data_IF_859576777647
#
_entry.id   IF_859576777647
#
_cell.length_a   1.000
_cell.length_b   1.000
_cell.length_c   1.000
_cell.angle_alpha   90.00
_cell.angle_beta   90.00
_cell.angle_gamma   90.00
#
_symmetry.space_group_name_H-M   'P 1'
#
loop_
_entity.id
_entity.type
_entity.pdbx_description
1 polymer ?
#
# COMPACT_ATOMS: atom_id res chain seq x y z
N UNK A 1 -7.47 -23.08 -27.19
CA UNK A 1 -9.03 -23.45 -26.89
C UNK A 1 -9.10 -22.12 -25.40
N UNK A 2 -9.74 -20.83 -26.37
CA UNK A 2 -10.13 -19.88 -25.17
C UNK A 2 -11.60 -20.16 -24.45
N UNK A 3 -10.98 -19.77 -22.99
CA UNK A 3 -11.99 -19.81 -22.19
C UNK A 3 -12.98 -18.72 -22.34
N UNK A 4 -14.08 -19.32 -21.87
CA UNK A 4 -15.64 -18.19 -21.85
C UNK A 4 -15.72 -17.09 -21.58
N UNK A 5 -14.45 -16.65 -20.60
CA UNK A 5 -14.26 -15.03 -20.11
C UNK A 5 -13.53 -14.33 -21.04
N UNK A 6 -12.36 -14.61 -21.92
CA UNK A 6 -11.66 -14.05 -22.95
C UNK A 6 -12.40 -13.19 -23.98
N UNK A 7 -13.70 -13.74 -24.33
CA UNK A 7 -14.58 -13.02 -25.27
C UNK A 7 -15.62 -12.39 -23.95
N UNK A 8 -15.50 -11.93 -23.36
CA UNK A 8 -16.61 -11.44 -22.58
C UNK A 8 -15.96 -9.76 -22.54
N UNK A 9 -14.15 -9.81 -22.13
CA UNK A 9 -14.12 -8.69 -22.53
C UNK A 9 -13.27 -7.61 -23.20
N UNK A 10 -13.77 -8.62 -24.56
CA UNK A 10 -13.08 -8.11 -26.06
C UNK A 10 -14.75 -7.10 -26.75
N UNK A 11 -15.55 -7.45 -25.79
CA UNK A 11 -17.10 -6.74 -25.87
C UNK A 11 -17.01 -5.50 -26.54
N UNK A 12 -17.80 -4.77 -27.20
CA UNK A 12 -18.28 -3.47 -27.82
C UNK A 12 -19.25 -2.80 -27.19
N UNK A 13 -19.83 -3.95 -25.60
CA UNK A 13 -21.01 -3.37 -25.24
C UNK A 13 -20.83 -3.72 -23.63
N UNK A 14 -21.31 -2.10 -23.04
CA UNK A 14 -20.78 -2.42 -21.36
C UNK A 14 -21.71 -3.48 -20.60
N UNK A 15 -23.17 -4.30 -21.19
CA UNK A 15 -23.79 -5.29 -20.57
C UNK A 15 -22.97 -6.50 -20.45
N UNK A 16 -22.26 -7.30 -21.11
CA UNK A 16 -21.34 -8.21 -21.21
C UNK A 16 -20.64 -7.79 -19.97
N UNK A 17 -19.97 -7.01 -19.42
CA UNK A 17 -19.26 -6.67 -18.17
C UNK A 17 -19.38 -6.15 -17.18
N UNK A 18 -21.11 -6.17 -17.35
CA UNK A 18 -21.92 -6.04 -15.75
C UNK A 18 -21.73 -6.91 -15.11
N UNK A 19 -21.54 -7.77 -14.90
CA UNK A 19 -21.30 -8.98 -14.40
C UNK A 19 -19.88 -9.61 -13.95
N UNK A 20 -18.95 -8.61 -14.38
CA UNK A 20 -17.55 -8.69 -13.58
C UNK A 20 -17.29 -7.60 -12.27
N UNK A 21 -16.62 -8.41 -12.01
CA UNK A 21 -15.90 -7.76 -10.54
C UNK A 21 -15.28 -6.75 -10.66
N UNK A 22 -15.40 -5.85 -9.91
CA UNK A 22 -14.46 -4.00 -9.93
C UNK A 22 -12.74 -4.98 -10.20
N UNK A 23 -12.71 -6.03 -9.33
CA UNK A 23 -10.88 -6.79 -9.67
C UNK A 23 -10.62 -6.76 -10.57
N UNK A 24 -11.70 -7.65 -11.43
CA UNK A 24 -11.66 -8.39 -12.68
C UNK A 24 -11.67 -6.88 -13.60
N UNK A 25 -12.25 -6.33 -13.71
CA UNK A 25 -12.21 -4.90 -14.72
C UNK A 25 -11.02 -4.35 -14.27
N UNK A 26 -10.35 -4.14 -13.30
CA UNK A 26 -8.84 -3.51 -12.76
C UNK A 26 -8.06 -4.03 -13.61
N UNK A 27 -7.90 -5.78 -13.12
CA UNK A 27 -6.83 -6.60 -14.08
C UNK A 27 -6.73 -6.36 -15.31
N UNK A 28 -8.24 -6.44 -15.89
CA UNK A 28 -8.21 -6.41 -17.29
C UNK A 28 -7.33 -4.58 -17.68
N UNK A 29 -8.14 -3.76 -17.16
CA UNK A 29 -6.88 -2.28 -17.64
C UNK A 29 -6.10 -2.57 -17.36
N UNK A 30 -5.52 -3.12 -16.17
CA UNK A 30 -3.96 -3.17 -15.92
C UNK A 30 -3.02 -4.01 -16.80
N UNK A 31 -3.79 -5.23 -17.61
CA UNK A 31 -3.02 -5.72 -18.52
C UNK A 31 -3.10 -4.63 -19.87
N UNK A 32 -4.16 -3.79 -20.12
CA UNK A 32 -4.41 -2.85 -21.29
C UNK A 32 -3.28 -1.72 -20.79
N UNK A 33 -2.82 -1.58 -19.89
CA UNK A 33 -2.15 -0.31 -19.60
C UNK A 33 -3.39 1.24 -19.53
N UNK A 34 -4.77 0.85 -19.00
CA UNK A 34 -5.41 1.79 -18.87
C UNK A 34 -5.70 2.35 -17.22
N UNK A 35 -6.37 3.71 -17.64
CA UNK A 35 -6.41 3.98 -15.97
C UNK A 35 -7.22 3.04 -15.07
N UNK A 36 -6.84 3.10 -13.63
CA UNK A 36 -7.90 2.28 -12.56
C UNK A 36 -8.37 2.90 -11.91
N UNK A 37 -8.66 4.24 -12.17
CA UNK A 37 -9.64 5.35 -11.56
C UNK A 37 -11.05 5.09 -11.75
N UNK A 38 -12.01 5.82 -10.81
CA UNK A 38 -13.25 5.49 -11.35
C UNK A 38 -14.23 4.64 -10.43
N UNK A 39 -15.78 5.08 -11.24
CA UNK A 39 -16.42 4.05 -10.62
C UNK A 39 -16.70 2.79 -11.63
N UNK A 40 -17.16 1.58 -10.92
CA UNK A 40 -17.53 0.43 -12.07
C UNK A 40 -17.44 0.56 -13.20
N UNK A 41 -18.58 1.74 -14.01
CA UNK A 41 -19.09 2.40 -15.00
C UNK A 41 -18.34 3.06 -16.02
N UNK A 42 -17.23 3.57 -14.81
CA UNK A 42 -15.98 4.32 -15.64
C UNK A 42 -15.18 3.41 -15.85
N UNK A 43 -14.45 2.27 -15.54
CA UNK A 43 -13.95 1.00 -15.73
C UNK A 43 -14.50 0.59 -16.98
N UNK A 44 -15.82 0.29 -16.60
CA UNK A 44 -16.24 -0.79 -18.00
C UNK A 44 -16.07 0.00 -19.47
N UNK A 45 -16.32 1.57 -19.55
CA UNK A 45 -16.27 2.55 -20.59
C UNK A 45 -15.45 2.46 -21.09
N UNK A 46 -14.10 2.66 -20.01
CA UNK A 46 -13.10 2.77 -20.69
C UNK A 46 -12.55 1.32 -21.82
N UNK A 47 -12.74 -0.08 -20.99
CA UNK A 47 -12.76 -1.28 -21.69
C UNK A 47 -13.21 -1.40 -23.05
N UNK A 48 -14.44 -0.71 -23.24
CA UNK A 48 -15.68 -0.59 -24.31
C UNK A 48 -15.00 0.52 -25.39
N UNK A 49 -15.03 1.02 -24.86
CA UNK A 49 -13.87 2.47 -25.40
C UNK A 49 -12.51 1.80 -26.00
N UNK A 50 -11.30 1.65 -25.29
CA UNK A 50 -10.30 0.95 -25.95
C UNK A 50 -10.82 -0.33 -26.90
N UNK A 51 -11.84 -1.18 -26.90
CA UNK A 51 -11.94 -2.27 -27.99
C UNK A 51 -12.51 -1.82 -28.67
N UNK A 52 -13.31 -0.47 -29.23
CA UNK A 52 -13.73 -0.07 -30.67
C UNK A 52 -12.80 0.91 -31.07
N UNK A 53 -11.94 1.47 -30.58
CA UNK A 53 -10.60 1.72 -30.81
C UNK A 53 -9.85 0.62 -31.49
N UNK A 54 -9.42 -0.15 -30.97
CA UNK A 54 -8.58 -1.56 -31.61
C UNK A 54 -9.28 -2.28 -32.61
N UNK A 55 -10.89 -2.40 -32.66
CA UNK A 55 -11.35 -2.92 -33.73
C UNK A 55 -11.29 -1.95 -34.80
N UNK A 56 -11.63 -0.72 -34.88
CA UNK A 56 -11.33 0.42 -36.03
C UNK A 56 -9.74 0.25 -36.35
N UNK A 57 -8.91 -0.27 -35.49
CA UNK A 57 -7.18 -0.45 -35.61
C UNK A 57 -7.21 -1.68 -36.42
N UNK A 58 -8.37 -2.71 -36.45
CA UNK A 58 -8.24 -4.06 -36.94
C UNK A 58 -7.04 -4.92 -36.08
N UNK A 59 -6.75 -4.42 -34.71
CA UNK A 59 -5.77 -5.18 -33.67
C UNK A 59 -6.56 -5.71 -32.81
N UNK A 60 -8.09 -5.72 -32.74
CA UNK A 60 -8.27 -6.40 -31.70
C UNK A 60 -8.23 -8.09 -31.18
N UNK A 61 -8.32 -8.51 -32.43
CA UNK A 61 -7.88 -10.25 -31.92
C UNK A 61 -6.54 -10.69 -31.91
N UNK A 62 -5.59 -9.38 -31.95
CA UNK A 62 -4.41 -9.44 -31.26
C UNK A 62 -3.78 -9.63 -29.34
N UNK A 63 -5.26 -9.05 -28.92
CA UNK A 63 -5.12 -9.53 -27.83
C UNK A 63 -5.82 -10.32 -26.97
N UNK A 64 -6.12 -11.49 -27.81
CA UNK A 64 -6.06 -12.68 -27.34
C UNK A 64 -4.91 -13.20 -26.99
N UNK A 65 -3.97 -13.22 -27.85
CA UNK A 65 -2.32 -13.63 -28.34
C UNK A 65 -1.12 -12.89 -26.93
N UNK A 66 -1.79 -11.62 -26.73
CA UNK A 66 -1.29 -10.58 -25.79
C UNK A 66 -1.35 -11.33 -24.76
N UNK A 67 -3.12 -11.84 -24.30
CA UNK A 67 -3.10 -12.04 -22.58
C UNK A 67 -2.15 -13.35 -22.42
N UNK A 68 -2.54 -14.28 -23.18
CA UNK A 68 -1.38 -15.47 -23.20
C UNK A 68 0.18 -15.36 -23.01
N UNK A 69 0.70 -14.06 -23.78
CA UNK A 69 1.93 -14.19 -23.48
C UNK A 69 2.08 -12.94 -22.10
N UNK A 70 1.14 -12.06 -21.73
CA UNK A 70 1.46 -11.56 -19.89
C UNK A 70 1.08 -12.53 -18.76
N UNK A 71 0.39 -13.74 -19.45
CA UNK A 71 0.42 -14.85 -18.46
C UNK A 71 1.25 -15.56 -18.18
N UNK A 72 2.32 -15.68 -19.15
CA UNK A 72 3.20 -16.45 -19.00
C UNK A 72 4.92 -15.68 -18.79
N UNK A 73 5.11 -14.43 -18.50
CA UNK A 73 6.23 -13.89 -18.49
C UNK A 73 5.89 -13.96 -16.62
N UNK A 74 7.16 -14.83 -16.15
CA UNK A 74 7.25 -14.97 -14.77
C UNK A 74 8.08 -13.86 -14.47
N UNK A 75 7.34 -12.28 -13.35
CA UNK A 75 7.84 -12.24 -12.37
C UNK A 75 6.52 -10.90 -12.09
N UNK A 76 6.08 -11.53 -10.63
CA UNK A 76 5.38 -10.89 -9.72
C UNK A 76 4.68 -11.92 -8.89
N UNK A 77 5.57 -12.17 -8.06
CA UNK A 77 5.20 -13.01 -6.70
C UNK A 77 3.90 -13.01 -5.86
N UNK A 78 3.34 -11.53 -5.87
CA UNK A 78 2.02 -11.27 -5.18
C UNK A 78 1.29 -11.64 -5.96
N UNK A 79 0.65 -11.22 -7.05
CA UNK A 79 -0.66 -11.32 -7.70
C UNK A 79 -1.05 -12.87 -8.12
N UNK A 80 -0.02 -13.66 -8.15
CA UNK A 80 -0.39 -15.50 -7.85
C UNK A 80 -0.87 -15.66 -6.55
N UNK A 81 -0.23 -15.09 -5.48
CA UNK A 81 -1.02 -15.18 -4.04
C UNK A 81 -2.38 -15.03 -3.64
N UNK A 82 -2.72 -13.42 -4.31
CA UNK A 82 -3.97 -13.24 -4.39
C UNK A 82 -4.50 -13.91 -4.83
N UNK A 83 -4.47 -13.89 -6.40
CA UNK A 83 -5.35 -15.42 -6.90
C UNK A 83 -5.71 -16.46 -6.54
N UNK A 84 -4.50 -17.18 -5.49
CA UNK A 84 -4.75 -18.48 -4.83
C UNK A 84 -5.42 -18.23 -4.11
N UNK A 85 -5.25 -17.13 -3.20
CA UNK A 85 -5.69 -17.04 -1.80
C UNK A 85 -7.39 -16.46 -2.19
N UNK A 86 -7.31 -15.39 -2.90
CA UNK A 86 -9.00 -15.47 -3.38
C UNK A 86 -9.83 -16.49 -3.75
N UNK A 87 -8.99 -17.68 -4.60
CA UNK A 87 -9.59 -18.75 -5.09
C UNK A 87 -9.64 -20.25 -3.98
N UNK A 88 -9.07 -19.76 -2.65
CA UNK A 88 -9.12 -20.84 -1.53
C UNK A 88 -10.53 -20.34 -0.60
N UNK A 89 -10.53 -19.08 -0.57
CA UNK A 89 -11.62 -17.94 0.06
C UNK A 89 -12.74 -18.10 -0.40
N UNK A 90 -12.70 -18.53 -1.97
CA UNK A 90 -14.20 -18.86 -2.83
C UNK A 90 -14.68 -20.04 -2.27
N UNK A 91 -13.88 -21.04 -2.62
CA UNK A 91 -13.86 -22.37 -1.71
C UNK A 91 -14.42 -22.28 -0.40
N UNK A 92 -13.90 -22.07 0.43
CA UNK A 92 -14.39 -21.65 1.77
C UNK A 92 -15.52 -21.36 2.15
N UNK A 93 -16.21 -20.24 1.58
CA UNK A 93 -17.55 -19.48 1.03
C UNK A 93 -18.58 -20.77 0.40
N UNK A 94 -18.07 -21.40 0.04
CA UNK A 94 -18.82 -22.30 -0.43
C UNK A 94 -19.33 -23.62 -0.01
N UNK A 95 -18.24 -24.00 0.26
CA UNK A 95 -17.95 -24.88 1.60
C UNK A 95 -18.76 -24.54 2.65
N UNK A 96 -19.02 -22.95 3.15
CA UNK A 96 -19.78 -22.94 4.45
C UNK A 96 -21.28 -22.55 3.93
N UNK A 97 -21.11 -22.44 2.50
CA UNK A 97 -22.68 -22.03 1.94
C UNK A 97 -23.34 -23.70 1.71
N UNK A 98 -22.71 -24.47 1.41
CA UNK A 98 -23.30 -26.19 1.50
C UNK A 98 -23.03 -26.62 2.72
N UNK A 99 -22.48 -26.39 3.64
CA UNK A 99 -22.70 -26.39 5.09
C UNK A 99 -23.86 -25.81 5.44
N UNK A 100 -24.78 -24.63 5.30
CA UNK A 100 -25.52 -24.46 5.58
C UNK A 100 -27.46 -24.79 5.02
N UNK A 101 -27.08 -25.62 4.44
CA UNK A 101 -28.29 -26.30 3.54
C UNK A 101 -27.72 -28.04 3.89
N UNK A 102 -27.04 -28.46 4.70
CA UNK A 102 -27.58 -29.50 5.35
C UNK A 102 -27.85 -30.07 6.66
N UNK A 103 -27.96 -28.51 7.24
CA UNK A 103 -28.65 -28.87 9.04
C UNK A 103 -30.37 -29.15 9.00
N UNK A 104 -30.57 -29.65 8.10
CA UNK A 104 -32.22 -30.20 8.48
C UNK A 104 -31.96 -30.77 9.59
N UNK A 105 -32.31 -30.35 11.04
CA UNK A 105 -32.53 -31.17 12.19
C UNK A 105 -34.08 -30.90 12.58
N UNK A 106 -34.69 -31.37 13.32
CA UNK A 106 -36.20 -32.11 13.28
C UNK A 106 -37.10 -30.92 13.44
N UNK A 107 -37.79 -30.10 12.71
CA UNK A 107 -39.13 -29.41 13.16
C UNK A 107 -39.67 -29.89 14.08
N UNK A 108 -39.23 -29.49 15.61
CA UNK A 108 -40.26 -29.77 17.06
C UNK A 108 -41.57 -28.99 16.99
N UNK A 109 -42.60 -29.16 17.04
CA UNK A 109 -43.95 -28.33 17.36
C UNK A 109 -43.53 -27.19 17.99
N UNK A 110 -44.20 -25.82 18.05
CA UNK A 110 -44.28 -24.73 18.68
C UNK A 110 -44.39 -24.81 19.88
N UNK A 111 -44.27 -24.34 21.06
CA UNK A 111 -44.86 -24.59 22.43
C UNK A 111 -43.72 -23.74 23.27
N UNK A 112 -44.38 -22.51 23.23
CA UNK A 112 -43.93 -22.19 24.53
C UNK A 112 -42.03 -21.63 24.36
N UNK A 113 -41.56 -20.59 23.84
CA UNK A 113 -40.84 -19.72 24.10
C UNK A 113 -41.40 -18.15 25.45
N UNK A 114 -40.52 -18.21 26.18
CA UNK A 114 -41.12 -17.50 27.13
C UNK A 114 -41.23 -16.11 26.86
N UNK A 115 -42.16 -15.47 26.91
CA UNK A 115 -42.33 -14.00 26.18
C UNK A 115 -41.31 -12.92 26.63
N UNK A 116 -40.73 -13.25 27.97
CA UNK A 116 -39.38 -12.66 28.40
C UNK A 116 -38.28 -13.23 27.15
N UNK A 117 -38.01 -14.32 27.42
CA UNK A 117 -37.03 -14.45 26.14
C UNK A 117 -37.37 -13.65 24.74
N UNK A 118 -38.00 -13.92 23.94
CA UNK A 118 -38.72 -13.03 22.91
C UNK A 118 -38.71 -11.33 22.96
N UNK A 119 -38.79 -11.00 23.84
CA UNK A 119 -38.65 -9.51 23.96
C UNK A 119 -36.94 -9.71 24.26
N UNK A 120 -35.84 -10.43 24.62
CA UNK A 120 -35.01 -10.19 24.90
C UNK A 120 -34.42 -9.82 23.77
N UNK A 121 -34.84 -11.16 22.57
CA UNK A 121 -34.31 -11.12 21.28
C UNK A 121 -34.62 -10.09 20.27
N UNK A 122 -35.87 -9.45 20.44
CA UNK A 122 -36.08 -8.36 19.24
C UNK A 122 -36.01 -6.98 20.76
N UNK A 123 -35.69 -7.02 21.64
CA UNK A 123 -34.70 -5.76 21.81
C UNK A 123 -32.90 -5.97 21.41
N UNK A 124 -32.66 -6.64 21.54
CA UNK A 124 -31.01 -7.04 20.45
C UNK A 124 -31.25 -6.69 19.54
N UNK A 125 -32.41 -7.60 18.71
CA UNK A 125 -32.02 -7.32 17.21
C UNK A 125 -32.39 -5.86 16.57
N UNK A 126 -33.32 -4.99 17.39
CA UNK A 126 -33.26 -3.33 17.47
C UNK A 126 -31.94 -2.75 17.50
N UNK A 127 -30.89 -3.15 18.80
CA UNK A 127 -30.11 -2.62 19.32
C UNK A 127 -29.01 -2.90 18.10
N UNK A 128 -28.73 -3.84 17.26
CA UNK A 128 -27.81 -4.36 16.60
C UNK A 128 -28.24 -3.44 15.54
N UNK A 129 -29.64 -3.15 14.86
CA UNK A 129 -29.97 -2.51 13.85
C UNK A 129 -29.76 -0.98 13.79
N UNK A 130 -30.03 -0.34 15.41
CA UNK A 130 -29.63 1.00 15.95
C UNK A 130 -27.91 1.23 15.60
N UNK A 131 -27.60 0.35 16.06
CA UNK A 131 -25.81 0.38 16.29
C UNK A 131 -25.16 0.51 14.60
N UNK A 132 -25.57 -0.29 13.52
CA UNK A 132 -25.43 -0.56 12.03
C UNK A 132 -26.31 0.81 11.22
N UNK A 133 -26.91 1.28 11.46
CA UNK A 133 -28.03 2.91 11.36
C UNK A 133 -27.38 3.58 12.38
N UNK A 134 -26.26 3.89 12.90
CA UNK A 134 -25.39 4.65 14.05
C UNK A 134 -24.11 4.27 12.93
N UNK A 135 -23.94 3.40 12.79
CA UNK A 135 -22.43 3.64 12.28
C UNK A 135 -22.92 4.10 10.52
N UNK A 136 -23.58 3.70 9.80
CA UNK A 136 -24.61 4.11 8.80
C UNK A 136 -24.26 6.26 8.45
N UNK A 137 -25.02 6.57 9.46
CA UNK A 137 -24.89 7.95 9.95
C UNK A 137 -23.89 8.89 10.89
N UNK A 138 -22.83 8.44 11.41
CA UNK A 138 -21.64 8.61 11.46
C UNK A 138 -20.83 9.35 10.11
N UNK A 139 -20.87 10.82 9.38
CA UNK A 139 -19.79 10.97 9.18
C UNK A 139 -18.54 10.06 9.20
N UNK A 140 -18.21 9.88 7.65
CA UNK A 140 -17.38 9.61 6.91
C UNK A 140 -15.96 9.29 8.08
N UNK A 141 -16.21 8.50 8.42
CA UNK A 141 -14.40 8.07 8.55
C UNK A 141 -13.76 7.99 8.04
N UNK A 142 -13.25 9.23 6.71
CA UNK A 142 -12.39 8.37 6.15
C UNK A 142 -10.99 7.62 6.52
N UNK A 143 -11.26 6.70 7.08
CA UNK A 143 -10.15 5.46 7.06
C UNK A 143 -9.64 5.57 5.79
N UNK A 144 -8.87 6.96 5.62
CA UNK A 144 -7.94 6.87 4.24
C UNK A 144 -6.34 6.06 4.13
N UNK A 145 -6.88 4.84 4.07
CA UNK A 145 -5.66 3.99 3.49
C UNK A 145 -5.15 4.16 3.09
N UNK A 146 -3.82 5.25 3.68
CA UNK A 146 -2.80 5.90 3.15
C UNK A 146 -1.98 4.64 3.34
N UNK A 147 -1.36 4.30 1.58
CA UNK A 147 -0.48 3.44 1.28
C UNK A 147 0.82 4.32 2.36
N UNK A 148 0.84 3.19 2.76
CA UNK A 148 2.21 3.49 4.25
C UNK A 148 3.58 3.67 3.74
N UNK A 149 3.61 5.12 3.17
CA UNK A 149 4.60 5.74 2.25
C UNK A 149 5.19 6.58 3.61
N UNK A 150 5.01 6.66 4.86
CA UNK A 150 5.37 6.34 6.33
C UNK A 150 6.79 5.30 6.10
N UNK A 151 6.27 4.72 5.80
CA UNK A 151 7.77 3.29 5.91
C UNK A 151 8.91 3.82 4.53
N UNK A 152 8.41 4.54 3.96
CA UNK A 152 9.63 4.57 2.86
C UNK A 152 10.23 5.33 3.08
N UNK A 153 10.13 6.52 4.26
CA UNK A 153 10.86 7.39 4.63
C UNK A 153 12.23 6.59 5.30
N UNK A 154 13.47 7.00 5.30
CA UNK A 154 14.41 6.21 5.99
C UNK A 154 14.61 6.95 7.40
N UNK A 155 14.79 5.64 8.56
CA UNK A 155 15.13 5.76 9.69
C UNK A 155 16.19 6.96 9.63
N UNK A 156 15.82 8.15 10.28
CA UNK A 156 16.92 8.88 10.95
C UNK A 156 17.60 8.95 12.85
N UNK A 157 18.83 8.33 12.54
CA UNK A 157 19.53 7.86 13.71
C UNK A 157 19.79 9.66 14.27
N UNK A 158 20.41 10.52 13.93
CA UNK A 158 21.02 11.58 13.78
C UNK A 158 23.03 11.44 14.65
N UNK A 159 23.38 10.21 13.65
CA UNK A 159 24.91 9.79 13.73
C UNK A 159 25.43 11.05 13.38
N UNK A 160 26.87 10.96 13.61
CA UNK A 160 27.65 11.90 12.91
C UNK A 160 27.89 11.97 11.57
N UNK A 161 27.84 10.92 10.57
CA UNK A 161 27.71 10.29 9.41
C UNK A 161 26.48 10.84 8.39
N UNK A 162 25.34 11.03 9.32
CA UNK A 162 23.84 11.49 8.75
C UNK A 162 24.33 12.73 8.50
N UNK A 163 23.65 13.27 7.49
CA UNK A 163 23.26 14.51 7.05
C UNK A 163 22.27 14.54 7.09
N UNK A 164 20.81 15.44 8.04
CA UNK A 164 19.68 15.49 8.14
C UNK A 164 19.23 16.28 7.43
N UNK A 165 20.42 17.33 6.47
CA UNK A 165 19.75 18.30 5.23
C UNK A 165 19.36 17.15 4.28
N UNK A 166 20.48 15.87 4.00
CA UNK A 166 19.88 15.36 2.96
C UNK A 166 18.95 14.30 3.13
N UNK A 167 18.57 13.76 4.31
CA UNK A 167 17.26 13.33 4.97
C UNK A 167 16.21 13.98 4.67
N UNK A 168 16.11 15.61 5.23
CA UNK A 168 15.26 16.20 4.86
C UNK A 168 14.92 16.39 3.54
N UNK A 169 15.19 16.47 2.74
CA UNK A 169 15.40 16.49 0.88
C UNK A 169 14.25 14.95 0.74
N UNK A 170 14.88 14.02 1.18
CA UNK A 170 14.15 12.04 0.47
C UNK A 170 12.95 12.75 1.49
N UNK A 171 12.52 13.00 2.90
CA UNK A 171 10.92 13.55 3.32
C UNK A 171 10.65 14.10 2.56
N UNK A 172 10.73 15.28 2.04
CA UNK A 172 9.94 16.63 1.51
C UNK A 172 9.47 15.35 0.10
N UNK A 173 10.31 15.00 -0.41
CA UNK A 173 9.81 14.11 -1.79
C UNK A 173 9.07 12.97 -1.49
N UNK A 174 8.89 12.53 -0.20
CA UNK A 174 7.94 11.44 -0.23
C UNK A 174 6.48 12.48 0.27
N UNK A 175 6.82 13.47 0.70
CA UNK A 175 5.52 13.92 1.33
C UNK A 175 4.79 15.03 -0.16
N UNK A 176 5.71 15.14 -1.09
CA UNK A 176 4.94 15.74 -2.14
C UNK A 176 4.46 14.59 -3.01
N UNK A 177 4.80 13.33 -2.71
CA UNK A 177 4.17 12.21 -3.64
C UNK A 177 2.86 11.92 -3.02
N UNK A 178 2.85 12.32 -1.46
CA UNK A 178 1.85 11.46 -0.59
C UNK A 178 0.53 13.03 -0.40
N UNK A 179 1.10 13.80 -0.60
CA UNK A 179 -0.12 15.20 -0.50
C UNK A 179 -0.46 14.86 0.96
N UNK A 180 0.40 14.64 1.98
CA UNK A 180 -0.09 15.39 3.43
C UNK A 180 -0.15 16.64 3.83
N UNK A 181 -1.11 16.57 5.01
CA UNK A 181 -1.40 17.72 5.70
C UNK A 181 0.23 18.12 6.33
N UNK A 182 -0.24 19.14 7.01
CA UNK A 182 1.40 20.10 7.59
C UNK A 182 1.39 18.80 9.12
N UNK A 183 -0.07 18.84 9.82
CA UNK A 183 -0.15 18.05 11.04
C UNK A 183 0.53 16.36 10.46
N UNK A 184 0.24 15.74 9.51
CA UNK A 184 0.59 14.79 9.27
C UNK A 184 2.19 14.51 9.03
N UNK A 185 2.64 16.09 7.74
CA UNK A 185 3.91 15.63 7.68
C UNK A 185 4.89 15.61 9.23
N UNK A 186 4.73 16.62 9.96
CA UNK A 186 5.36 16.42 11.33
C UNK A 186 5.37 15.26 12.24
N UNK A 187 3.90 14.95 12.29
CA UNK A 187 4.09 13.58 13.16
C UNK A 187 4.18 11.96 12.17
N UNK A 188 4.57 12.13 10.52
CA UNK A 188 4.99 11.29 10.26
C UNK A 188 6.65 11.01 10.00
N UNK A 189 6.98 12.61 10.31
CA UNK A 189 8.66 12.76 9.98
C UNK A 189 9.50 12.35 11.47
N UNK A 190 8.64 12.84 12.25
CA UNK A 190 8.85 12.25 13.93
C UNK A 190 8.93 10.78 14.13
N UNK A 191 7.77 10.07 13.45
CA UNK A 191 7.99 8.80 13.87
C UNK A 191 9.03 8.00 13.26
N UNK A 192 10.07 8.89 12.56
CA UNK A 192 11.01 8.00 11.58
C UNK A 192 12.35 8.59 12.13
N UNK A 193 12.43 9.03 13.33
CA UNK A 193 13.54 9.57 14.47
C UNK A 193 13.89 8.06 14.98
N UNK A 194 14.97 7.99 15.47
CA UNK A 194 15.42 7.25 16.21
C UNK A 194 16.93 7.18 16.98
N UNK A 195 17.34 6.92 17.78
CA UNK A 195 18.68 7.22 18.93
C UNK A 195 18.90 8.83 19.20
N UNK A 196 19.66 9.50 18.85
CA UNK A 196 20.28 10.84 19.30
C UNK A 196 19.10 11.62 18.57
N UNK A 197 18.50 11.77 17.47
CA UNK A 197 17.51 12.04 17.28
C UNK A 197 16.22 12.35 17.61
N UNK A 198 15.71 11.32 17.96
CA UNK A 198 14.75 11.18 18.80
C UNK A 198 14.97 10.98 20.12
N UNK A 199 16.23 11.46 21.01
CA UNK A 199 16.41 11.78 21.81
C UNK A 199 15.83 13.72 22.21
N UNK A 200 16.43 13.93 21.10
CA UNK A 200 16.30 15.54 20.59
C UNK A 200 14.38 15.87 20.87
N UNK A 201 14.58 14.82 19.82
CA UNK A 201 12.77 15.16 19.67
C UNK A 201 11.90 15.30 20.84
N UNK A 202 12.10 14.50 22.31
CA UNK A 202 11.34 14.66 22.89
C UNK A 202 11.98 15.17 24.04
N UNK A 203 13.24 16.21 23.95
CA UNK A 203 13.79 17.21 25.16
C UNK A 203 13.45 18.49 24.56
N UNK A 204 13.56 18.78 23.47
CA UNK A 204 13.31 20.46 23.06
C UNK A 204 12.45 20.41 21.42
N UNK A 205 12.41 19.00 21.07
CA UNK A 205 11.72 19.39 20.00
C UNK A 205 10.06 19.29 19.88
N UNK A 206 9.47 19.24 20.99
CA UNK A 206 8.31 19.25 21.64
C UNK A 206 7.59 20.62 21.29
N UNK A 207 8.64 21.42 21.16
CA UNK A 207 8.60 23.31 21.44
C UNK A 207 8.05 23.51 19.79
N UNK A 208 8.25 22.94 19.17
CA UNK A 208 7.96 23.23 17.93
C UNK A 208 6.67 22.35 16.90
N UNK A 209 6.08 22.85 16.62
CA UNK A 209 4.68 22.61 15.81
C UNK A 209 4.61 23.01 14.74
N UNK A 210 5.55 23.43 13.99
CA UNK A 210 5.11 23.72 12.22
C UNK A 210 6.11 23.04 11.91
N UNK A 211 6.02 22.55 10.60
CA UNK A 211 6.82 21.79 9.90
C UNK A 211 8.03 23.13 9.60
N UNK A 212 7.93 24.11 9.30
CA UNK A 212 9.04 24.57 9.06
C UNK A 212 9.98 25.24 9.97
N UNK A 213 9.20 25.55 11.30
CA UNK A 213 10.24 25.59 12.61
C UNK A 213 11.10 24.60 12.88
N UNK A 214 10.65 22.77 13.10
CA UNK A 214 11.08 22.02 12.98
C UNK A 214 12.23 21.29 12.14
N UNK A 215 11.40 21.60 11.15
CA UNK A 215 13.20 21.14 10.03
C UNK A 215 14.17 22.32 10.30
N UNK A 216 14.03 23.29 10.19
CA UNK A 216 15.27 24.18 10.59
C UNK A 216 16.22 24.12 11.54
N UNK A 217 15.23 23.67 13.33
CA UNK A 217 15.99 23.42 14.06
C UNK A 217 16.59 21.90 14.20
N UNK A 218 16.06 20.94 13.65
CA UNK A 218 16.56 19.53 13.01
C UNK A 218 17.67 19.78 12.07
N UNK A 219 17.51 20.45 11.49
CA UNK A 219 18.88 20.85 10.36
C UNK A 219 19.84 21.40 11.37
N UNK A 220 19.26 22.60 11.64
CA UNK A 220 20.64 23.49 12.58
C UNK A 220 21.35 22.69 13.33
N UNK A 221 20.78 21.25 14.54
CA UNK A 221 21.42 21.00 15.20
C UNK A 221 22.08 19.69 14.99
N UNK A 222 21.45 19.20 13.73
CA UNK A 222 22.45 17.71 12.95
C UNK A 222 23.07 18.50 11.55
N UNK A 223 23.90 20.10 12.03
CA UNK A 223 24.44 20.63 10.47
C UNK A 223 25.82 20.37 11.42
N UNK A 224 26.63 19.33 11.90
CA UNK A 224 27.87 19.44 12.52
C UNK A 224 28.30 18.36 11.17
N UNK A 225 29.34 18.82 10.74
CA UNK A 225 30.28 17.55 9.72
C UNK A 225 30.84 17.22 10.40
N UNK A 226 31.30 15.67 10.20
CA UNK A 226 31.97 14.59 10.51
C UNK A 226 33.61 15.20 10.27
N UNK A 227 34.41 15.40 11.28
CA UNK A 227 35.82 15.70 11.22
C UNK A 227 36.72 14.49 10.49
N UNK A 228 37.77 14.92 9.77
CA UNK A 228 38.58 14.07 8.96
C UNK A 228 38.92 12.94 9.89
N UNK A 229 39.34 12.98 11.11
CA UNK A 229 39.68 11.84 12.06
C UNK A 229 38.51 10.96 12.65
N UNK A 230 37.05 11.58 12.71
CA UNK A 230 35.93 10.66 12.75
C UNK A 230 35.72 9.87 11.62
N UNK A 231 35.91 10.56 10.54
CA UNK A 231 35.34 9.73 9.27
C UNK A 231 36.17 8.75 8.95
N UNK A 232 37.86 9.03 9.40
CA UNK A 232 38.74 7.67 9.33
C UNK A 232 38.31 6.65 10.33
N UNK A 233 38.06 7.12 11.28
CA UNK A 233 37.31 6.02 12.59
C UNK A 233 36.25 4.89 12.11
N UNK A 234 35.49 6.22 11.44
CA UNK A 234 34.41 5.15 10.82
C UNK A 234 34.53 4.00 9.74
N UNK A 235 35.31 4.81 9.20
CA UNK A 235 36.01 4.26 7.80
C UNK A 235 36.88 2.93 8.12
N UNK A 236 37.22 2.80 9.72
CA UNK A 236 37.98 1.73 9.89
C UNK A 236 37.46 0.58 10.88
N UNK A 237 36.17 1.19 11.08
CA UNK A 237 35.11 0.10 11.98
C UNK A 237 34.46 -0.29 10.59
N UNK A 238 34.32 -0.02 9.43
CA UNK A 238 33.66 -1.17 8.83
C UNK A 238 34.73 -1.62 7.92
N UNK A 239 34.38 -2.87 8.65
CA UNK A 239 34.94 -4.67 8.32
C UNK A 239 33.85 -5.16 7.25
N UNK A 240 34.72 -6.11 6.52
CA UNK A 240 34.02 -7.16 5.37
C UNK A 240 33.10 -8.08 6.40
N UNK A 241 32.11 -8.40 6.59
CA UNK A 241 31.49 -9.45 7.39
C UNK A 241 31.59 -10.41 6.79
N UNK A 242 31.39 -11.53 7.78
CA UNK A 242 31.35 -13.10 7.99
C UNK A 242 30.64 -13.75 6.73
N UNK A 243 29.24 -13.14 6.65
CA UNK A 243 28.13 -13.20 5.87
C UNK A 243 27.74 -11.96 4.79
N UNK A 244 28.82 -11.00 4.56
CA UNK A 244 28.58 -10.42 3.30
C UNK A 244 29.59 -10.29 1.98
N UNK A 245 28.70 -10.39 0.98
CA UNK A 245 29.36 -10.39 -0.54
C UNK A 245 30.67 -9.24 -0.64
N UNK A 246 31.57 -9.44 -1.38
CA UNK A 246 32.61 -8.58 -1.60
C UNK A 246 32.01 -7.66 -2.23
N UNK A 247 31.26 -7.30 -2.93
CA UNK A 247 30.71 -6.39 -4.14
C UNK A 247 29.76 -5.67 -2.81
N UNK A 248 29.22 -6.43 -2.11
CA UNK A 248 28.19 -5.02 -1.05
C UNK A 248 28.96 -4.29 -0.42
N UNK A 249 30.21 -5.27 0.53
CA UNK A 249 30.94 -4.24 1.27
C UNK A 249 31.87 -2.98 0.38
N UNK A 250 31.90 -3.51 -0.93
CA UNK A 250 32.71 -2.17 -1.44
C UNK A 250 31.67 -1.33 -2.02
N UNK A 251 30.48 -1.42 -2.27
CA UNK A 251 29.09 -0.56 -2.15
C UNK A 251 29.05 0.04 -1.10
N UNK A 252 29.18 -0.74 -0.07
CA UNK A 252 29.17 -0.15 1.08
C UNK A 252 30.36 0.99 1.85
N UNK A 253 31.02 0.52 0.99
CA UNK A 253 32.37 1.82 1.52
C UNK A 253 32.51 3.07 0.62
N UNK A 254 31.92 2.49 -0.75
CA UNK A 254 31.50 3.65 -1.87
C UNK A 254 30.59 4.57 -0.84
N UNK A 255 29.87 4.29 -0.95
CA UNK A 255 28.61 5.14 -0.01
C UNK A 255 29.17 6.10 1.31
N UNK A 256 30.47 5.55 1.96
CA UNK A 256 31.01 6.01 2.92
C UNK A 256 31.63 6.82 2.55
N UNK A 257 32.59 6.87 1.63
CA UNK A 257 33.28 7.80 1.06
C UNK A 257 32.39 8.94 0.30
N UNK A 258 31.28 9.10 -0.13
CA UNK A 258 30.85 10.00 -0.90
C UNK A 258 30.03 10.61 0.87
N UNK A 259 30.51 10.63 1.86
CA UNK A 259 30.10 11.51 3.51
C UNK A 259 31.38 11.93 3.48
N UNK A 260 32.35 12.08 2.95
CA UNK A 260 33.51 12.59 3.43
C UNK A 260 33.36 13.94 3.64
N UNK A 261 34.46 14.95 4.83
CA UNK A 261 34.28 15.64 5.05
C UNK A 261 34.48 16.96 3.88
N UNK A 262 35.12 16.57 2.77
CA UNK A 262 35.69 17.15 1.16
C UNK A 262 35.28 16.44 0.29
N UNK A 263 34.93 17.12 -0.70
CA UNK A 263 34.67 16.30 -2.31
C UNK A 263 36.22 15.47 -2.71
N UNK A 264 35.72 14.62 -3.12
CA UNK A 264 36.91 13.60 -3.49
C UNK A 264 36.91 14.21 -5.30
N UNK A 265 37.56 14.36 -6.06
CA UNK A 265 37.78 14.74 -7.71
C UNK A 265 37.12 13.49 -7.94
N UNK A 266 36.01 13.19 -8.67
CA UNK A 266 35.82 11.89 -9.69
C UNK A 266 37.18 12.11 -10.79
N UNK A 267 37.72 10.75 -10.92
CA UNK A 267 38.58 10.67 -11.93
C UNK A 267 37.70 11.00 -13.31
#
# INVERSE_FOLDING_TARGET
MSTNADIIFDSLESHPLQNLTIVQLKIELHFRNLSLTGNKNDLMLRIVEYNIKRKNEGTLDELNTLRMQYFNDEETPSDRNLLMEIESLRKQVELLSNSATQSALPITPPSQIDPNIAAILSTLMETQKQFLEKQANSNVIQITSTNDTANSIQIFKGEIIENAIEWLKQVERILILANWSDELKLTNAISRLSGSAKNRQLTTGKNFNDWITWTSALASRFKRRITMQEFLAHQSERKLKHNESLVDYIYSKDALLEKAPFTIPQP
#
